data_IF_711033058797
#
_entry.id   IF_711033058797
#
_cell.length_a   1.000
_cell.length_b   1.000
_cell.length_c   1.000
_cell.angle_alpha   90.00
_cell.angle_beta   90.00
_cell.angle_gamma   90.00
#
_symmetry.space_group_name_H-M   'P 1'
#
loop_
_entity.id
_entity.type
_entity.pdbx_description
1 polymer ?
#
# COMPACT_ATOMS: atom_id res chain seq x y z
N UNK A 1 -12.83 24.29 0.96
CA UNK A 1 -11.48 24.28 1.92
C UNK A 1 -10.47 23.05 1.55
N UNK A 2 -9.70 22.59 0.99
CA UNK A 2 -8.81 22.05 0.45
C UNK A 2 -8.24 21.14 2.34
N UNK A 3 -8.51 19.75 2.32
CA UNK A 3 -7.58 20.08 3.34
C UNK A 3 -6.42 18.90 2.62
N UNK A 4 -5.01 19.30 3.25
CA UNK A 4 -3.74 18.69 3.05
C UNK A 4 -3.66 17.25 3.08
N UNK A 5 -4.99 16.30 2.76
CA UNK A 5 -4.30 14.87 3.13
C UNK A 5 -3.51 14.30 1.84
N UNK A 6 -2.23 14.02 2.26
CA UNK A 6 -1.55 12.85 1.40
C UNK A 6 -0.10 13.78 1.49
N UNK A 7 0.23 14.65 2.62
CA UNK A 7 2.03 15.59 2.42
C UNK A 7 2.54 14.07 2.93
N UNK A 8 2.00 13.37 4.36
CA UNK A 8 3.21 12.45 5.02
C UNK A 8 3.65 11.41 4.09
N UNK A 9 2.47 10.63 3.58
CA UNK A 9 2.39 9.58 2.69
C UNK A 9 3.36 9.89 1.55
N UNK A 10 3.08 10.66 0.88
CA UNK A 10 3.98 11.49 -0.44
C UNK A 10 5.46 11.18 -0.01
N UNK A 11 5.98 11.83 1.23
CA UNK A 11 7.08 11.77 1.93
C UNK A 11 7.92 10.79 1.96
N UNK A 12 7.20 9.63 2.72
CA UNK A 12 7.56 8.16 3.19
C UNK A 12 7.98 7.76 1.86
N UNK A 13 6.99 7.65 0.68
CA UNK A 13 7.16 7.40 -0.40
C UNK A 13 8.17 7.55 -1.26
N UNK A 14 8.65 8.89 -0.96
CA UNK A 14 9.99 9.64 -1.48
C UNK A 14 11.21 9.15 -0.86
N UNK A 15 11.05 8.76 0.29
CA UNK A 15 12.41 8.68 1.55
C UNK A 15 12.48 7.07 1.00
N UNK A 16 11.19 6.26 0.76
CA UNK A 16 11.67 4.73 0.30
C UNK A 16 11.96 4.65 -1.10
N UNK A 17 11.46 5.29 -2.31
CA UNK A 17 11.89 5.63 -3.50
C UNK A 17 13.58 6.08 -3.53
N UNK A 18 14.59 6.79 -2.62
CA UNK A 18 15.98 7.22 -2.26
C UNK A 18 16.20 6.16 -1.81
N UNK A 19 16.19 5.43 -0.73
CA UNK A 19 16.60 4.34 -0.12
C UNK A 19 16.54 2.99 -1.53
N UNK A 20 15.82 2.81 -1.80
CA UNK A 20 16.15 1.57 -2.82
C UNK A 20 17.20 1.91 -4.27
N UNK A 21 17.29 3.05 -4.14
CA UNK A 21 18.38 3.80 -5.15
C UNK A 21 20.18 2.97 -4.52
N UNK A 22 20.29 2.99 -3.22
CA UNK A 22 21.03 3.20 -2.25
C UNK A 22 21.58 1.10 -2.19
N UNK A 23 22.98 1.34 -2.95
CA UNK A 23 23.77 0.17 -2.39
C UNK A 23 23.11 -0.32 -1.16
N UNK A 24 23.60 -0.19 -0.16
CA UNK A 24 23.44 -0.32 0.64
C UNK A 24 22.25 -0.86 1.19
N UNK A 25 20.45 -0.67 0.48
CA UNK A 25 19.47 -1.29 1.25
C UNK A 25 19.26 -2.27 -0.31
N UNK A 26 20.11 -2.80 -1.28
CA UNK A 26 19.90 -3.67 -2.51
C UNK A 26 18.93 -4.81 -1.74
N UNK A 27 19.55 -5.71 -0.72
CA UNK A 27 18.42 -6.95 -0.11
C UNK A 27 17.02 -6.45 0.49
N UNK A 28 17.23 -5.09 0.89
CA UNK A 28 15.74 -4.48 1.78
C UNK A 28 14.85 -4.53 1.16
N UNK A 29 13.81 -5.38 2.12
CA UNK A 29 12.45 -5.47 1.72
C UNK A 29 12.07 -3.81 2.71
N UNK A 30 10.96 -3.14 2.40
CA UNK A 30 10.27 -1.52 2.66
C UNK A 30 8.88 -1.87 3.06
N UNK A 31 8.82 -1.82 4.26
CA UNK A 31 7.33 -1.94 4.71
C UNK A 31 6.39 -0.81 4.44
N UNK A 32 5.57 -0.40 4.36
CA UNK A 32 4.80 1.11 4.04
C UNK A 32 3.63 0.47 4.87
N UNK A 33 3.34 1.39 5.65
CA UNK A 33 2.28 1.55 6.94
C UNK A 33 1.05 2.18 6.86
N UNK A 34 -0.13 2.26 6.60
CA UNK A 34 -0.93 3.05 6.18
C UNK A 34 -2.39 2.95 7.26
N UNK A 35 -2.79 3.81 7.88
CA UNK A 35 -4.36 4.23 8.44
C UNK A 35 -4.71 4.84 8.19
N UNK A 36 -6.10 4.66 7.46
CA UNK A 36 -7.40 4.94 6.69
C UNK A 36 -8.43 5.62 7.61
N UNK A 37 -8.57 6.67 8.26
CA UNK A 37 -9.29 7.15 9.03
C UNK A 37 -10.71 7.79 8.39
N UNK A 38 -10.69 7.58 6.98
CA UNK A 38 -11.63 7.53 6.11
C UNK A 38 -12.24 6.98 5.57
N UNK A 39 -14.04 6.24 5.54
CA UNK A 39 -14.08 5.59 4.77
C UNK A 39 -14.41 5.13 3.14
N UNK A 40 -13.58 3.97 2.90
CA UNK A 40 -13.06 3.71 1.33
C UNK A 40 -14.05 2.97 1.20
N UNK A 41 -14.76 3.19 -0.31
CA UNK A 41 -14.76 1.79 -1.44
C UNK A 41 -13.91 1.11 -1.09
N UNK A 42 -14.40 -0.21 -1.22
CA UNK A 42 -13.00 -1.46 -1.21
C UNK A 42 -12.30 -1.63 -2.42
N UNK A 43 -12.52 -0.53 -3.80
CA UNK A 43 -11.67 -0.92 -4.85
C UNK A 43 -10.51 -0.21 -4.61
N UNK A 44 -10.14 0.68 -3.57
CA UNK A 44 -8.88 1.75 -3.03
C UNK A 44 -8.16 1.31 -2.14
N UNK A 45 -7.84 0.32 -2.24
CA UNK A 45 -6.85 -0.30 -0.76
C UNK A 45 -5.47 -0.12 -0.63
N UNK A 46 -5.23 -0.04 -1.90
CA UNK A 46 -3.76 0.23 -2.54
C UNK A 46 -3.61 1.75 -2.77
N UNK A 47 -2.34 1.96 -2.65
CA UNK A 47 -2.12 3.97 -2.64
C UNK A 47 -0.95 3.44 -3.86
N UNK A 48 -0.13 2.68 -4.05
CA UNK A 48 0.83 1.95 -5.09
C UNK A 48 0.38 1.99 -6.53
N UNK A 49 -1.35 1.67 -6.86
CA UNK A 49 -1.77 1.31 -8.10
C UNK A 49 -1.33 1.38 -9.33
N UNK A 50 -1.29 0.76 -10.66
CA UNK A 50 -0.87 1.22 -11.97
C UNK A 50 0.90 1.84 -11.83
N UNK A 51 0.89 2.98 -12.42
CA UNK A 51 2.14 3.11 -12.77
C UNK A 51 3.30 4.27 -11.69
N UNK A 52 2.13 4.01 -10.88
CA UNK A 52 3.21 4.10 -8.40
C UNK A 52 3.93 3.14 -8.26
N UNK A 53 3.21 1.52 -9.13
CA UNK A 53 4.33 0.35 -8.12
C UNK A 53 5.23 0.24 -8.86
N UNK A 54 5.97 0.96 -10.45
CA UNK A 54 6.58 0.65 -10.85
C UNK A 54 8.56 0.59 -9.98
N UNK A 55 8.13 1.75 -9.63
CA UNK A 55 9.32 1.82 -8.38
C UNK A 55 9.61 0.92 -7.21
N UNK A 56 8.31 0.38 -7.05
CA UNK A 56 8.83 -0.75 -5.69
C UNK A 56 9.48 -1.88 -6.48
N UNK A 57 10.16 -2.03 -7.72
CA UNK A 57 10.81 -3.14 -7.91
C UNK A 57 10.83 -4.68 -7.30
N UNK A 58 9.47 -5.04 -6.64
CA UNK A 58 9.65 -5.96 -6.11
C UNK A 58 10.01 -6.06 -4.52
N UNK A 59 10.20 -4.61 -4.17
CA UNK A 59 10.85 -4.70 -3.02
C UNK A 59 9.82 -3.73 -1.53
N UNK A 60 8.35 -3.87 -1.91
CA UNK A 60 8.13 -2.72 -1.23
C UNK A 60 6.49 -3.55 -0.78
N UNK A 61 6.59 -3.50 0.23
CA UNK A 61 4.80 -4.14 0.96
C UNK A 61 3.74 -2.89 1.10
N UNK A 62 3.34 -2.97 0.78
CA UNK A 62 1.78 -1.72 1.81
C UNK A 62 1.14 -2.63 2.98
N UNK A 63 0.96 -2.10 3.82
CA UNK A 63 0.18 -2.53 5.20
C UNK A 63 -0.67 -1.95 5.32
N UNK A 64 -2.10 -1.84 5.23
CA UNK A 64 -3.36 -1.05 5.09
C UNK A 64 -4.35 -1.60 5.86
N UNK A 65 -4.25 -0.20 7.03
CA UNK A 65 -5.75 -0.45 7.88
C UNK A 65 -6.36 0.67 7.55
N UNK A 66 -7.91 0.12 7.21
CA UNK A 66 -8.87 1.02 6.86
C UNK A 66 -10.61 0.35 7.39
N UNK A 67 -11.28 1.11 7.28
CA UNK A 67 -13.27 1.28 7.16
C UNK A 67 -13.31 1.04 5.86
N UNK A 68 -14.49 0.15 5.80
CA UNK A 68 -14.92 -0.23 4.41
C UNK A 68 -16.23 0.61 5.02
N UNK A 69 -16.84 1.09 3.64
CA UNK A 69 -18.08 1.85 3.73
C UNK A 69 -19.03 1.26 4.29
N UNK A 70 -19.84 1.38 4.82
CA UNK A 70 -21.53 0.63 5.64
C UNK A 70 -20.46 -0.69 6.60
N UNK A 71 -19.41 -0.76 7.28
CA UNK A 71 -18.43 -1.96 7.87
C UNK A 71 -18.25 -1.08 9.24
N UNK A 72 -18.77 -1.48 10.30
CA UNK A 72 -18.65 -0.79 11.66
C UNK A 72 -17.03 -1.29 11.91
N UNK A 73 -16.22 -2.20 11.81
CA UNK A 73 -15.09 -2.88 11.61
C UNK A 73 -14.08 -2.51 10.79
N UNK A 74 -12.90 -1.78 11.45
CA UNK A 74 -11.51 -1.99 10.57
C UNK A 74 -11.09 -3.65 9.93
N UNK A 75 -10.80 -3.04 8.81
CA UNK A 75 -10.33 -4.29 7.87
C UNK A 75 -8.52 -3.82 7.93
N UNK A 76 -7.79 -5.07 7.84
CA UNK A 76 -6.59 -4.84 7.69
C UNK A 76 -6.02 -6.04 6.61
N UNK A 77 -5.24 -5.21 5.72
CA UNK A 77 -5.16 -5.73 4.45
C UNK A 77 -3.14 -5.72 3.89
N UNK A 78 -2.47 -6.61 3.54
CA UNK A 78 -1.08 -6.36 3.31
C UNK A 78 -1.28 -6.92 2.09
N UNK A 79 -0.78 -6.21 1.05
CA UNK A 79 -0.47 -5.95 -0.18
C UNK A 79 1.20 -5.72 -0.53
N UNK A 80 1.95 -6.93 -1.15
CA UNK A 80 2.86 -7.24 -2.02
C UNK A 80 2.77 -6.51 -3.11
N UNK A 81 3.64 -6.14 -3.31
CA UNK A 81 4.11 -5.67 -5.11
C UNK A 81 5.54 -5.94 -5.21
N UNK A 82 5.54 -7.17 -4.59
CA UNK A 82 6.51 -8.38 -5.23
C UNK A 82 6.17 -9.51 -5.42
N UNK A 83 6.88 -10.28 -6.61
CA UNK A 83 6.40 -11.65 -6.59
C UNK A 83 6.40 -12.24 -5.44
N UNK A 84 7.15 -11.82 -4.32
CA UNK A 84 7.45 -13.11 -3.30
C UNK A 84 6.48 -13.37 -1.73
N UNK A 85 5.26 -13.16 -2.55
CA UNK A 85 3.88 -13.29 -1.83
C UNK A 85 2.68 -13.02 -3.12
N UNK A 86 2.64 -13.95 -3.65
CA UNK A 86 1.42 -14.03 -4.35
C UNK A 86 0.15 -14.68 -3.82
N UNK A 87 0.37 -15.38 -2.85
CA UNK A 87 -0.83 -15.47 -1.84
C UNK A 87 -1.16 -14.99 -0.73
N UNK A 88 -0.24 -13.67 -0.44
CA UNK A 88 -0.66 -12.25 -0.08
C UNK A 88 -1.51 -11.15 -1.28
N UNK A 89 -3.06 -11.84 -1.90
CA UNK A 89 -3.45 -10.81 -2.97
C UNK A 89 -4.36 -10.48 -2.49
N UNK A 90 -4.28 -10.11 -0.59
CA UNK A 90 -6.02 -9.48 -0.03
C UNK A 90 -6.56 -10.48 0.32
N UNK A 91 -5.93 -10.93 1.79
CA UNK A 91 -7.26 -11.52 2.44
C UNK A 91 -7.39 -10.27 3.60
N UNK A 92 -8.31 -9.70 2.63
CA UNK A 92 -9.94 -9.37 3.15
C UNK A 92 -10.54 -10.13 2.96
N UNK A 93 -11.59 -10.49 3.38
CA UNK A 93 -13.07 -11.22 3.49
C UNK A 93 -13.60 -10.34 2.44
N UNK A 94 -12.97 -11.17 1.19
CA UNK A 94 -13.24 -10.70 -0.43
C UNK A 94 -13.36 -9.31 -1.07
N UNK A 95 -12.22 -9.75 -1.77
CA UNK A 95 -12.09 -9.27 -3.29
C UNK A 95 -11.19 -9.56 -4.57
N UNK A 96 -11.48 -10.45 -5.35
CA UNK A 96 -11.00 -11.24 -6.41
C UNK A 96 -10.98 -10.07 -7.38
N UNK A 97 -10.17 -9.13 -7.90
CA UNK A 97 -10.25 -7.99 -8.61
C UNK A 97 -9.18 -9.45 -10.02
N UNK A 98 -10.25 -10.08 -11.01
CA UNK A 98 -9.42 -10.48 -12.21
C UNK A 98 -9.19 -9.60 -12.95
N UNK A 99 -8.14 -9.11 -13.75
CA UNK A 99 -7.88 -8.27 -14.79
C UNK A 99 -6.19 -8.76 -15.27
#
# INVERSE_FOLDING_TARGET
MGRRQGRPFRQDMTKVRRLLRLSSYQETQFYLAFVHEATFYSETFSMLTGKRASWARGKVTELVGCFVTDESKMHFGVISHNDMNPRIRLHLPYIVNRH
#
